data_IF_770566196325
#
_entry.id   IF_770566196325
#
_cell.length_a   1.000
_cell.length_b   1.000
_cell.length_c   1.000
_cell.angle_alpha   90.00
_cell.angle_beta   90.00
_cell.angle_gamma   90.00
#
_symmetry.space_group_name_H-M   'P 1'
#
loop_
_entity.id
_entity.type
_entity.pdbx_description
1 polymer ?
#
# COMPACT_ATOMS: atom_id res chain seq x y z
N UNK A 1 48.53 29.86 -29.96
CA UNK A 1 47.11 29.88 -29.18
C UNK A 1 47.33 30.64 -27.58
N UNK A 2 47.13 31.84 -27.46
CA UNK A 2 46.92 32.09 -26.17
C UNK A 2 46.77 31.76 -24.94
N UNK A 3 47.35 30.89 -24.10
CA UNK A 3 46.45 29.96 -23.11
C UNK A 3 47.02 31.35 -22.33
N UNK A 4 45.28 31.95 -22.03
CA UNK A 4 44.99 32.62 -20.89
C UNK A 4 44.50 31.58 -19.13
N UNK A 5 45.64 32.26 -18.59
CA UNK A 5 45.84 31.33 -17.23
C UNK A 5 44.68 31.92 -16.15
N UNK A 6 43.63 31.02 -15.40
CA UNK A 6 42.53 31.26 -14.48
C UNK A 6 43.01 32.51 -13.68
N UNK A 7 42.27 33.10 -13.29
CA UNK A 7 42.74 34.30 -12.11
C UNK A 7 42.06 33.21 -10.67
N UNK A 8 42.30 33.90 -9.71
CA UNK A 8 41.76 33.54 -8.64
C UNK A 8 40.60 33.99 -8.54
N UNK A 9 39.85 34.91 -8.61
CA UNK A 9 38.85 35.57 -8.78
C UNK A 9 37.60 34.36 -9.60
N UNK A 10 38.09 34.48 -10.79
CA UNK A 10 37.83 32.78 -11.63
C UNK A 10 37.66 31.84 -11.27
N UNK A 11 38.45 31.25 -10.60
CA UNK A 11 38.85 30.21 -9.79
C UNK A 11 37.54 29.80 -8.69
N UNK A 12 37.79 31.32 -7.85
CA UNK A 12 36.38 30.98 -6.56
C UNK A 12 34.83 31.27 -7.42
N UNK A 13 34.86 32.19 -8.12
CA UNK A 13 33.55 31.93 -9.36
C UNK A 13 33.18 30.78 -9.66
N UNK A 14 34.15 30.35 -10.32
CA UNK A 14 33.64 28.73 -10.84
C UNK A 14 33.18 27.50 -9.40
N UNK A 15 33.92 27.71 -8.74
CA UNK A 15 33.89 26.94 -7.52
C UNK A 15 32.44 27.12 -7.01
N UNK A 16 32.15 28.53 -6.76
CA UNK A 16 31.18 28.98 -6.10
C UNK A 16 29.63 28.68 -6.69
N UNK A 17 29.85 28.64 -8.25
CA UNK A 17 28.91 28.48 -9.02
C UNK A 17 28.54 27.24 -9.90
N UNK A 18 29.51 26.16 -9.63
CA UNK A 18 29.59 24.98 -10.17
C UNK A 18 28.58 24.31 -9.10
N UNK A 19 27.68 23.76 -10.28
CA UNK A 19 26.20 22.81 -10.11
C UNK A 19 25.16 23.64 -9.54
N UNK A 20 25.31 24.94 -9.76
CA UNK A 20 24.21 26.18 -9.19
C UNK A 20 23.81 26.90 -10.62
N UNK A 21 24.88 26.81 -11.61
CA UNK A 21 24.92 28.01 -12.47
C UNK A 21 24.68 26.95 -13.86
N UNK A 22 24.42 27.12 -14.83
CA UNK A 22 24.55 26.34 -16.16
C UNK A 22 25.70 26.75 -16.86
N UNK A 23 26.60 25.54 -17.34
CA UNK A 23 27.93 25.53 -17.67
C UNK A 23 28.25 26.62 -18.94
N UNK A 24 26.71 26.95 -20.09
CA UNK A 24 27.09 27.88 -20.83
C UNK A 24 27.02 29.50 -20.24
N UNK A 25 26.27 29.83 -19.13
CA UNK A 25 26.35 31.07 -17.76
C UNK A 25 27.50 31.29 -17.62
N UNK A 26 28.27 29.94 -16.74
CA UNK A 26 29.41 30.45 -16.61
C UNK A 26 30.67 30.72 -17.31
N UNK A 27 30.85 29.87 -18.62
CA UNK A 27 31.07 30.38 -19.72
C UNK A 27 31.10 31.77 -20.45
N UNK A 28 29.69 32.08 -20.14
CA UNK A 28 29.53 33.43 -20.54
C UNK A 28 30.05 34.43 -19.93
N UNK A 29 30.10 34.42 -18.80
CA UNK A 29 30.20 35.33 -17.40
C UNK A 29 31.78 35.49 -17.73
N UNK A 30 32.59 33.75 -17.51
CA UNK A 30 34.19 33.84 -17.65
C UNK A 30 34.74 34.00 -18.84
N UNK A 31 34.15 34.57 -20.13
CA UNK A 31 34.37 35.27 -20.93
C UNK A 31 35.17 33.28 -21.99
N UNK A 32 35.12 32.38 -21.55
CA UNK A 32 35.57 31.17 -21.72
C UNK A 32 34.37 29.78 -22.72
N UNK A 33 35.28 29.25 -23.09
CA UNK A 33 34.64 28.11 -23.90
C UNK A 33 34.65 27.02 -22.57
N UNK A 34 32.83 26.38 -23.03
CA UNK A 34 32.25 25.40 -21.81
C UNK A 34 33.12 24.67 -21.95
N UNK A 35 33.60 23.69 -22.80
CA UNK A 35 34.40 23.14 -22.79
C UNK A 35 35.85 23.28 -21.83
N UNK A 36 36.40 24.79 -21.83
CA UNK A 36 37.60 24.79 -21.02
C UNK A 36 37.36 25.29 -19.70
N UNK A 37 36.12 25.88 -19.36
CA UNK A 37 35.08 25.39 -17.85
C UNK A 37 35.08 24.04 -17.42
N UNK A 38 34.85 23.04 -18.42
CA UNK A 38 34.63 21.38 -17.79
C UNK A 38 36.22 20.92 -17.40
N UNK A 39 37.14 21.14 -18.75
CA UNK A 39 38.50 20.55 -18.21
C UNK A 39 38.67 21.43 -17.13
N UNK A 40 38.87 22.60 -16.67
CA UNK A 40 39.24 23.53 -15.32
C UNK A 40 38.12 22.86 -14.30
N UNK A 41 37.19 22.52 -14.29
CA UNK A 41 36.43 22.28 -13.20
C UNK A 41 37.30 21.03 -13.02
N UNK A 42 36.90 20.22 -14.03
CA UNK A 42 37.92 18.19 -13.47
C UNK A 42 39.30 18.84 -12.93
N UNK A 43 40.37 19.32 -13.50
CA UNK A 43 41.55 19.52 -12.97
C UNK A 43 41.42 20.07 -11.49
N UNK A 44 40.66 21.04 -10.99
CA UNK A 44 40.20 21.06 -10.04
C UNK A 44 39.46 20.41 -8.64
N UNK A 45 39.54 19.32 -9.29
CA UNK A 45 38.34 18.15 -8.71
C UNK A 45 37.42 18.59 -8.16
N UNK A 46 36.60 19.12 -8.72
CA UNK A 46 34.71 19.49 -8.80
C UNK A 46 34.11 18.61 -9.01
N UNK A 47 34.23 17.40 -9.80
CA UNK A 47 34.21 16.05 -9.64
C UNK A 47 32.77 16.17 -11.09
N UNK A 48 31.53 15.82 -11.35
CA UNK A 48 30.39 16.11 -11.86
C UNK A 48 29.45 18.04 -11.18
N UNK A 49 28.87 18.13 -12.31
CA UNK A 49 28.16 19.26 -11.62
C UNK A 49 27.03 19.05 -10.29
N UNK A 50 27.32 17.81 -10.31
CA UNK A 50 26.18 17.08 -9.38
C UNK A 50 27.48 16.25 -7.94
N UNK A 51 28.39 16.86 -7.72
CA UNK A 51 29.13 15.83 -6.91
C UNK A 51 29.08 16.97 -5.64
N UNK A 52 29.15 18.10 -5.83
CA UNK A 52 28.96 18.64 -4.15
C UNK A 52 27.10 19.34 -3.77
N UNK A 53 26.77 17.84 -3.67
CA UNK A 53 25.53 17.74 -2.86
C UNK A 53 25.13 18.15 -2.40
N UNK A 54 24.03 18.49 -1.63
CA UNK A 54 23.46 18.83 -0.50
C UNK A 54 21.88 18.13 -0.92
N UNK A 55 22.12 17.34 -2.31
CA UNK A 55 20.72 16.77 -2.28
C UNK A 55 20.41 15.71 -2.80
N UNK A 56 19.63 14.94 -3.11
CA UNK A 56 19.31 13.77 -3.71
C UNK A 56 18.85 14.19 -4.99
N UNK A 57 19.18 13.58 -6.31
CA UNK A 57 18.11 13.31 -7.53
C UNK A 57 16.94 12.22 -7.83
N UNK A 58 15.93 12.25 -7.70
CA UNK A 58 14.93 11.67 -8.43
C UNK A 58 14.80 9.92 -8.36
N UNK A 59 16.14 9.80 -9.03
CA UNK A 59 16.35 8.67 -9.36
C UNK A 59 16.99 8.13 -8.63
N UNK A 60 18.03 8.47 -7.40
CA UNK A 60 18.90 8.37 -6.50
C UNK A 60 17.23 8.01 -5.10
N UNK A 61 16.21 8.69 -4.94
CA UNK A 61 15.03 8.36 -4.62
C UNK A 61 14.76 7.14 -4.96
N UNK A 62 14.35 6.85 -6.07
CA UNK A 62 13.46 5.90 -6.77
C UNK A 62 14.61 4.56 -6.16
N UNK A 63 15.46 4.63 -6.05
CA UNK A 63 16.61 3.50 -6.13
C UNK A 63 16.28 3.07 -4.24
N UNK A 64 16.79 4.27 -3.51
CA UNK A 64 16.38 4.63 -2.25
C UNK A 64 15.29 3.80 -1.62
N UNK A 65 13.83 4.13 -2.03
CA UNK A 65 13.28 3.26 -1.39
C UNK A 65 12.27 2.49 -2.63
N UNK A 66 13.17 1.67 -3.35
CA UNK A 66 12.96 0.75 -4.17
C UNK A 66 11.26 1.14 -5.29
N UNK A 67 10.77 1.51 -5.53
CA UNK A 67 9.90 2.59 -6.01
C UNK A 67 9.87 2.50 -6.93
N UNK A 68 8.53 2.26 -8.12
CA UNK A 68 8.84 3.08 -9.70
C UNK A 68 8.83 4.56 -9.86
N UNK A 69 9.22 4.80 -11.19
CA UNK A 69 9.45 6.34 -11.25
C UNK A 69 7.58 7.48 -11.10
N UNK A 70 6.25 6.27 -11.54
CA UNK A 70 4.80 6.79 -11.50
C UNK A 70 5.36 7.44 -10.28
N UNK A 71 5.41 6.15 -9.12
CA UNK A 71 5.28 6.52 -7.64
C UNK A 71 5.83 7.73 -7.07
N UNK A 72 7.39 7.44 -7.61
CA UNK A 72 8.25 8.59 -7.08
C UNK A 72 7.64 10.18 -7.51
N UNK A 73 6.76 9.93 -8.31
CA UNK A 73 6.25 11.71 -8.88
C UNK A 73 4.95 11.58 -8.18
N UNK A 74 4.64 10.72 -7.72
CA UNK A 74 2.88 10.66 -6.93
C UNK A 74 3.22 11.57 -5.52
N UNK A 75 4.67 10.99 -4.75
CA UNK A 75 5.49 11.50 -4.00
C UNK A 75 5.50 13.10 -3.85
N UNK A 76 5.67 13.21 -5.04
CA UNK A 76 6.01 14.94 -5.70
C UNK A 76 5.17 15.65 -5.49
N UNK A 77 4.05 15.08 -6.55
CA UNK A 77 2.52 16.00 -6.42
C UNK A 77 1.71 16.02 -5.81
N UNK A 78 1.35 14.88 -5.14
CA UNK A 78 0.63 14.45 -3.78
C UNK A 78 0.49 14.40 -2.91
N UNK A 79 1.78 13.83 -2.47
CA UNK A 79 2.00 13.74 -1.08
C UNK A 79 3.08 14.64 -0.30
N UNK A 80 3.72 15.42 -0.50
CA UNK A 80 4.67 16.41 -0.29
C UNK A 80 5.85 16.29 -0.28
N UNK A 81 6.02 15.50 -0.65
CA UNK A 81 7.66 15.10 -1.18
C UNK A 81 7.87 16.78 -1.89
N UNK A 82 9.42 17.77 -1.45
CA UNK A 82 9.57 18.57 -1.86
C UNK A 82 10.87 18.67 -3.21
N UNK A 83 10.43 19.20 -4.13
CA UNK A 83 11.50 18.93 -5.15
C UNK A 83 11.80 20.18 -6.04
N UNK A 84 13.10 20.30 -6.29
CA UNK A 84 12.75 21.73 -7.40
C UNK A 84 13.63 20.82 -8.46
N UNK A 85 13.15 21.63 -9.73
CA UNK A 85 14.21 21.59 -10.83
C UNK A 85 15.46 21.74 -10.87
N UNK A 86 16.79 20.95 -11.42
CA UNK A 86 17.53 21.46 -11.22
C UNK A 86 18.29 20.68 -12.64
N UNK A 87 19.24 21.58 -13.35
CA UNK A 87 19.86 21.13 -14.92
C UNK A 87 20.62 19.34 -14.20
N UNK A 88 20.59 18.63 -14.80
CA UNK A 88 21.52 17.13 -14.97
C UNK A 88 22.78 17.73 -16.02
N UNK A 89 22.07 17.82 -17.06
CA UNK A 89 23.45 18.50 -18.17
C UNK A 89 22.79 19.66 -18.65
N UNK A 90 23.42 20.40 -19.73
CA UNK A 90 23.20 21.43 -20.58
C UNK A 90 21.67 21.35 -21.16
N UNK A 91 21.21 20.06 -21.31
CA UNK A 91 19.86 19.90 -22.00
C UNK A 91 18.65 19.63 -21.07
N UNK A 92 18.77 18.78 -20.23
CA UNK A 92 18.03 17.46 -19.34
C UNK A 92 18.39 18.27 -17.93
N UNK A 93 17.27 18.57 -17.58
CA UNK A 93 17.05 18.66 -16.21
C UNK A 93 16.57 17.64 -15.73
N UNK A 94 16.59 17.44 -13.88
CA UNK A 94 16.10 16.63 -13.29
C UNK A 94 15.38 16.90 -11.79
N UNK A 95 14.41 16.44 -11.44
CA UNK A 95 13.97 17.26 -9.78
C UNK A 95 15.09 16.70 -8.41
N UNK A 96 15.72 17.59 -7.73
CA UNK A 96 16.58 17.45 -7.16
C UNK A 96 15.53 17.34 -5.43
N UNK A 97 15.92 17.11 -4.52
CA UNK A 97 15.32 16.69 -2.96
C UNK A 97 16.49 17.18 -1.77
N UNK A 98 16.33 17.84 -1.74
CA UNK A 98 17.44 18.38 0.09
C UNK A 98 17.31 17.07 0.90
N UNK A 99 18.47 16.63 1.24
CA UNK A 99 18.16 15.57 2.12
C UNK A 99 17.82 15.61 3.41
N UNK A 100 17.04 16.62 3.89
CA UNK A 100 16.22 17.15 5.24
C UNK A 100 15.09 16.72 4.67
N UNK A 101 14.62 17.99 3.74
CA UNK A 101 13.67 17.32 3.37
C UNK A 101 12.92 15.78 2.72
N UNK A 102 13.97 15.09 2.32
CA UNK A 102 13.67 13.50 2.04
C UNK A 102 13.70 13.10 3.35
N UNK A 103 14.40 12.85 4.18
CA UNK A 103 14.90 12.33 5.85
C UNK A 103 13.18 12.83 6.37
N UNK A 104 12.91 14.01 6.54
CA UNK A 104 12.13 14.19 6.70
C UNK A 104 10.45 13.67 6.49
N UNK A 105 10.48 13.53 4.91
CA UNK A 105 9.57 13.25 4.35
C UNK A 105 9.31 11.48 4.57
N UNK A 106 10.41 11.16 4.47
CA UNK A 106 10.37 9.22 4.78
C UNK A 106 10.11 9.03 6.60
N UNK A 107 10.30 9.98 7.24
CA UNK A 107 9.90 9.44 8.72
C UNK A 107 8.00 9.72 8.97
N UNK A 108 7.89 11.19 7.71
CA UNK A 108 6.54 11.65 8.57
C UNK A 108 5.42 10.33 7.34
N UNK A 109 5.71 9.49 6.52
CA UNK A 109 5.39 9.01 5.88
C UNK A 109 5.46 7.66 5.21
N UNK A 110 5.52 7.17 6.78
CA UNK A 110 5.73 5.50 6.63
C UNK A 110 4.88 4.63 5.90
N UNK A 111 3.28 4.99 5.19
CA UNK A 111 2.03 4.27 4.64
C UNK A 111 3.24 4.37 3.57
N UNK A 112 3.43 5.22 2.54
CA UNK A 112 4.17 5.24 0.90
C UNK A 112 5.27 5.03 1.03
N UNK A 113 5.46 3.74 1.88
CA UNK A 113 6.90 3.58 1.23
C UNK A 113 7.20 1.76 2.11
N UNK A 114 8.03 0.71 1.52
CA UNK A 114 7.84 -0.40 2.55
C UNK A 114 9.36 -0.68 2.40
N UNK A 115 9.73 -1.18 3.65
CA UNK A 115 11.28 -1.45 4.03
C UNK A 115 11.67 -2.75 3.32
N UNK A 116 11.25 -3.40 3.11
CA UNK A 116 11.48 -5.00 2.62
C UNK A 116 11.60 -4.31 1.17
N UNK A 117 11.71 -3.11 0.48
CA UNK A 117 12.28 -3.04 -1.10
C UNK A 117 12.99 -1.97 -0.87
N UNK A 118 12.81 -1.19 0.18
CA UNK A 118 14.00 0.26 0.15
C UNK A 118 15.60 -0.10 0.70
N UNK A 119 16.48 0.54 0.15
CA UNK A 119 17.86 0.69 0.67
C UNK A 119 17.86 0.87 2.33
N UNK A 120 18.14 0.07 3.37
CA UNK A 120 17.62 0.48 4.43
C UNK A 120 19.13 1.33 5.01
N UNK A 121 20.15 0.85 4.97
CA UNK A 121 21.42 1.39 4.83
C UNK A 121 21.57 2.37 4.01
N UNK A 122 21.26 2.81 3.10
CA UNK A 122 21.24 4.03 2.73
C UNK A 122 20.48 5.23 3.51
N UNK A 123 18.96 4.76 3.97
CA UNK A 123 18.66 6.07 4.61
C UNK A 123 19.19 5.89 5.83
N UNK A 124 19.78 4.61 6.59
CA UNK A 124 20.47 5.12 7.38
C UNK A 124 21.53 5.91 7.76
N UNK A 125 22.52 5.65 6.29
CA UNK A 125 22.96 6.94 6.83
C UNK A 125 23.34 8.25 5.71
N UNK A 126 21.78 8.41 5.25
CA UNK A 126 21.36 9.64 5.00
C UNK A 126 20.40 10.59 6.19
N UNK A 127 20.52 9.83 7.54
CA UNK A 127 20.31 10.62 8.96
C UNK A 127 18.62 10.28 9.03
N UNK A 128 18.10 9.06 8.69
CA UNK A 128 16.79 8.37 8.84
C UNK A 128 17.17 8.12 10.53
N UNK A 129 15.94 8.05 11.31
CA UNK A 129 16.03 8.01 12.84
C UNK A 129 16.28 6.30 12.69
N UNK A 130 17.16 5.53 13.40
CA UNK A 130 17.12 4.26 13.75
C UNK A 130 16.15 3.69 14.13
N UNK A 131 15.95 3.85 15.07
CA UNK A 131 14.30 3.31 16.34
C UNK A 131 13.27 3.19 15.15
N UNK A 132 13.39 3.93 14.46
CA UNK A 132 12.17 4.30 13.58
C UNK A 132 12.00 3.17 12.48
N UNK A 133 13.28 2.96 11.38
CA UNK A 133 13.28 2.03 10.47
C UNK A 133 13.52 0.55 11.09
N UNK A 134 14.33 0.43 12.71
CA UNK A 134 13.82 -1.35 13.32
C UNK A 134 12.35 -1.54 13.34
N UNK A 135 11.53 -0.40 13.56
CA UNK A 135 10.22 -0.65 14.23
C UNK A 135 9.58 -1.13 13.00
N UNK A 136 9.75 -0.20 11.58
CA UNK A 136 9.20 -0.21 10.51
C UNK A 136 9.62 -1.40 9.42
N UNK A 137 10.74 -1.55 9.45
CA UNK A 137 11.36 -3.54 9.05
C UNK A 137 10.69 -4.65 9.63
N UNK A 138 10.98 -4.45 10.94
CA UNK A 138 9.51 -5.48 11.57
C UNK A 138 8.49 -5.87 11.37
N UNK A 139 7.46 -4.43 10.53
CA UNK A 139 6.30 -4.20 10.54
C UNK A 139 5.91 -5.03 9.37
N UNK A 140 7.03 -3.99 7.98
CA UNK A 140 6.49 -4.45 7.12
C UNK A 140 7.48 -6.54 6.40
N UNK A 141 8.04 -6.70 6.89
CA UNK A 141 8.42 -7.87 7.17
C UNK A 141 6.97 -8.92 7.52
N UNK A 142 6.92 -8.62 8.91
CA UNK A 142 5.65 -9.45 9.62
C UNK A 142 4.01 -9.10 8.26
N UNK A 143 4.44 -8.42 7.59
CA UNK A 143 3.30 -7.89 7.05
C UNK A 143 3.35 -9.08 5.31
N UNK A 144 4.52 -9.32 5.17
CA UNK A 144 5.07 -9.26 4.08
C UNK A 144 4.91 -11.38 3.97
N UNK A 145 5.76 -11.77 5.31
CA UNK A 145 5.31 -13.11 6.06
C UNK A 145 4.04 -13.94 6.11
N UNK A 146 2.99 -12.46 6.48
CA UNK A 146 1.29 -12.84 6.41
C UNK A 146 0.54 -13.36 4.99
N UNK A 147 1.11 -12.80 4.09
CA UNK A 147 0.96 -13.08 2.64
C UNK A 147 1.71 -14.01 1.48
N UNK A 148 2.96 -14.14 2.21
CA UNK A 148 3.78 -15.08 1.37
C UNK A 148 3.59 -16.56 2.25
N UNK A 149 3.09 -17.73 1.27
CA UNK A 149 3.08 -19.14 1.64
C UNK A 149 4.23 -19.86 1.10
N UNK A 150 4.84 -20.95 2.09
CA UNK A 150 6.16 -21.13 1.99
C UNK A 150 5.14 -22.64 1.69
N UNK A 151 6.26 -23.68 0.79
CA UNK A 151 5.43 -25.36 0.48
C UNK A 151 4.66 -25.90 2.29
N UNK A 152 5.64 -25.95 3.29
CA UNK A 152 4.86 -26.29 4.83
C UNK A 152 3.59 -25.64 4.73
N UNK A 153 3.37 -24.12 4.57
CA UNK A 153 2.67 -23.91 4.80
C UNK A 153 1.01 -24.19 3.95
N UNK A 154 1.31 -24.85 2.40
CA UNK A 154 0.24 -25.31 1.86
C UNK A 154 0.01 -26.48 1.92
N UNK A 155 1.03 -27.27 2.68
CA UNK A 155 0.67 -28.93 3.15
C UNK A 155 -0.05 -28.58 4.46
N UNK A 156 0.03 -27.78 5.60
CA UNK A 156 -0.74 -27.57 6.39
C UNK A 156 -2.17 -27.14 5.76
N UNK A 157 -2.01 -26.09 4.95
CA UNK A 157 -3.44 -25.48 4.34
C UNK A 157 -4.70 -26.75 4.26
N UNK A 158 -3.82 -27.74 3.24
CA UNK A 158 -4.57 -29.11 3.08
C UNK A 158 -5.00 -29.81 3.83
N UNK A 159 -4.75 -30.18 5.20
CA UNK A 159 -4.87 -31.13 6.15
C UNK A 159 -6.00 -30.29 7.22
N UNK A 160 -5.65 -29.10 7.09
CA UNK A 160 -6.52 -28.09 7.81
C UNK A 160 -7.94 -28.20 7.90
N UNK A 161 -7.64 -28.04 6.00
CA UNK A 161 -8.96 -27.95 5.21
C UNK A 161 -9.58 -29.20 4.84
N UNK A 162 -9.19 -30.20 4.70
CA UNK A 162 -9.93 -31.39 4.64
C UNK A 162 -10.07 -31.95 6.14
N UNK A 163 -9.69 -31.41 7.51
CA UNK A 163 -9.84 -31.66 8.77
C UNK A 163 -11.86 -30.59 8.94
N UNK A 164 -12.03 -30.08 8.05
CA UNK A 164 -13.14 -29.09 7.78
C UNK A 164 -12.86 -28.04 8.76
N UNK A 165 -11.53 -27.44 8.93
CA UNK A 165 -11.23 -26.10 9.47
C UNK A 165 -11.72 -24.75 8.26
N UNK A 166 -12.38 -23.92 9.14
CA UNK A 166 -12.74 -22.74 8.44
C UNK A 166 -10.91 -21.86 8.25
N UNK A 167 -11.60 -21.03 6.57
CA UNK A 167 -10.03 -20.25 6.42
C UNK A 167 -10.30 -19.07 7.40
N UNK A 168 -10.74 -19.01 8.37
CA UNK A 168 -10.30 -17.72 9.48
C UNK A 168 -9.30 -18.79 10.62
N UNK A 169 -10.29 -20.19 10.84
CA UNK A 169 -9.48 -20.97 11.69
C UNK A 169 -7.72 -21.42 11.19
N UNK A 170 -8.00 -21.64 9.67
CA UNK A 170 -6.56 -21.88 9.18
C UNK A 170 -5.67 -20.27 9.16
N UNK A 171 -6.69 -19.49 8.41
CA UNK A 171 -5.30 -18.17 9.04
C UNK A 171 -5.21 -17.79 10.52
N UNK A 172 -6.06 -17.96 11.17
CA UNK A 172 -5.54 -17.93 12.70
C UNK A 172 -3.86 -18.97 12.77
N UNK A 173 -4.59 -19.86 12.18
CA UNK A 173 -3.31 -21.00 13.19
C UNK A 173 -1.49 -20.94 12.83
N UNK A 174 -2.30 -20.71 11.01
CA UNK A 174 -0.96 -20.12 10.27
C UNK A 174 0.15 -18.66 10.52
N UNK A 175 -1.14 -17.95 11.26
CA UNK A 175 -0.99 -16.27 11.41
C UNK A 175 -0.90 -15.89 9.77
N UNK A 176 -1.51 -16.43 9.08
CA UNK A 176 -1.80 -15.39 7.73
C UNK A 176 -3.08 -14.95 7.43
N UNK A 177 -2.85 -14.02 6.20
CA UNK A 177 -3.73 -13.05 5.78
C UNK A 177 -4.98 -14.09 5.79
N UNK A 178 -6.52 -13.49 5.97
CA UNK A 178 -7.36 -14.47 5.58
C UNK A 178 -7.92 -14.58 4.38
N UNK A 179 -7.67 -13.66 3.34
CA UNK A 179 -7.18 -13.61 2.02
C UNK A 179 -6.46 -14.15 1.06
N UNK A 180 -5.20 -14.25 1.26
CA UNK A 180 -4.05 -14.96 1.08
C UNK A 180 -4.87 -16.66 1.15
N UNK A 181 -5.14 -17.07 2.29
CA UNK A 181 -5.44 -18.38 2.51
C UNK A 181 -6.52 -19.23 1.49
N UNK A 182 -7.48 -17.96 1.89
CA UNK A 182 -8.88 -18.23 0.83
C UNK A 182 -9.02 -18.33 -0.68
N UNK A 183 -7.91 -17.72 -0.98
CA UNK A 183 -7.45 -17.84 -2.54
C UNK A 183 -6.34 -18.81 -2.69
N UNK A 184 -5.56 -19.15 -1.56
CA UNK A 184 -4.85 -20.34 -2.15
C UNK A 184 -5.67 -21.67 -2.05
N UNK A 185 -6.60 -21.38 -1.01
CA UNK A 185 -7.81 -22.60 -1.45
C UNK A 185 -8.60 -22.72 -2.53
N UNK A 186 -8.86 -21.75 -3.04
CA UNK A 186 -9.59 -21.80 -4.16
C UNK A 186 -8.86 -21.93 -5.27
N UNK A 187 -7.67 -21.82 -5.22
CA UNK A 187 -6.49 -22.06 -6.39
C UNK A 187 -6.25 -23.39 -6.25
N UNK A 188 -5.92 -24.51 -4.91
CA UNK A 188 -5.75 -25.58 -5.06
C UNK A 188 -7.16 -26.38 -5.59
N UNK A 189 -8.26 -26.08 -5.10
CA UNK A 189 -9.47 -27.00 -6.04
C UNK A 189 -9.69 -26.29 -7.47
N UNK A 190 -9.52 -25.43 -7.82
CA UNK A 190 -9.44 -25.11 -9.22
C UNK A 190 -8.30 -25.96 -10.11
N UNK A 191 -6.98 -26.47 -9.18
CA UNK A 191 -6.08 -27.34 -9.47
C UNK A 191 -6.33 -28.46 -9.00
N UNK A 192 -7.60 -29.01 -9.01
CA UNK A 192 -8.11 -30.32 -8.91
C UNK A 192 -7.11 -31.08 -7.55
N UNK A 193 -6.38 -30.33 -6.57
CA UNK A 193 -5.68 -30.71 -5.73
C UNK A 193 -6.86 -30.66 -4.74
N UNK A 194 -7.26 -30.06 -4.45
CA UNK A 194 -8.22 -30.88 -3.36
C UNK A 194 -10.11 -30.65 -3.14
N UNK A 195 -10.42 -31.17 -3.16
CA UNK A 195 -11.76 -31.13 -3.60
C UNK A 195 -12.81 -30.20 -2.45
N UNK A 196 -13.81 -29.38 -2.97
CA UNK A 196 -14.89 -28.87 -2.31
C UNK A 196 -15.68 -29.09 -1.47
N UNK A 197 -15.14 -29.03 -0.36
CA UNK A 197 -16.22 -29.56 0.77
C UNK A 197 -17.24 -29.12 1.15
N UNK A 198 -17.88 -30.61 0.70
CA UNK A 198 -19.28 -30.12 0.16
C UNK A 198 -20.48 -30.60 1.78
N UNK A 199 -19.61 -31.54 2.52
CA UNK A 199 -19.80 -31.96 4.00
C UNK A 199 -20.23 -30.97 4.97
N UNK A 200 -19.68 -30.00 5.06
CA UNK A 200 -20.06 -28.41 5.29
C UNK A 200 -20.95 -27.70 4.66
N UNK A 201 -22.49 -28.89 4.03
CA UNK A 201 -22.96 -28.22 3.14
C UNK A 201 -23.72 -26.66 3.78
N UNK A 202 -23.18 -25.76 2.44
CA UNK A 202 -22.94 -24.10 3.00
C UNK A 202 -22.12 -23.78 3.48
N UNK A 203 -21.43 -22.66 2.43
CA UNK A 203 -20.72 -21.61 3.24
C UNK A 203 -20.89 -21.27 4.36
N UNK A 204 -19.91 -21.25 5.03
CA UNK A 204 -19.99 -20.68 6.58
C UNK A 204 -19.55 -19.36 6.13
N UNK A 205 -21.29 -18.66 5.66
CA UNK A 205 -20.98 -17.19 6.12
C UNK A 205 -21.54 -17.30 7.56
N UNK A 206 -20.45 -16.42 8.28
CA UNK A 206 -20.56 -15.84 9.50
C UNK A 206 -22.09 -15.15 9.68
N UNK A 207 -23.14 -15.54 10.10
CA UNK A 207 -24.42 -15.26 10.44
C UNK A 207 -25.23 -16.38 11.28
N UNK A 208 -25.25 -15.67 12.96
CA UNK A 208 -25.88 -15.96 13.44
C UNK A 208 -26.98 -17.40 13.17
N UNK A 209 -26.25 -18.24 13.67
CA UNK A 209 -27.06 -19.86 13.69
C UNK A 209 -28.16 -20.00 14.13
N UNK A 210 -28.94 -19.37 15.14
CA UNK A 210 -29.74 -19.01 16.25
C UNK A 210 -31.18 -18.07 15.44
N UNK A 211 -30.66 -17.39 14.73
CA UNK A 211 -31.72 -16.53 13.89
C UNK A 211 -31.75 -17.04 12.56
N UNK A 212 -31.31 -18.19 12.32
CA UNK A 212 -32.40 -19.15 10.54
C UNK A 212 -33.50 -20.01 10.65
N UNK A 213 -34.53 -19.76 10.68
CA UNK A 213 -35.15 -19.91 10.24
C UNK A 213 -36.77 -19.21 11.12
N UNK A 214 -37.68 -19.34 10.71
CA UNK A 214 -39.03 -19.25 11.49
C UNK A 214 -39.73 -20.33 12.89
N UNK A 215 -39.37 -20.17 14.25
CA UNK A 215 -40.21 -21.25 14.93
C UNK A 215 -41.76 -21.46 14.64
N UNK A 216 -42.56 -22.33 14.96
CA UNK A 216 -44.10 -21.87 15.50
C UNK A 216 -44.89 -20.62 16.37
N UNK A 217 -43.96 -20.19 16.77
CA UNK A 217 -44.36 -19.41 17.94
C UNK A 217 -44.15 -18.13 17.76
N UNK A 218 -43.07 -17.86 16.66
CA UNK A 218 -42.58 -16.66 15.65
C UNK A 218 -43.84 -16.24 15.09
N UNK A 219 -44.14 -17.33 13.99
CA UNK A 219 -45.08 -17.10 13.20
C UNK A 219 -46.59 -16.86 13.72
N UNK A 220 -47.03 -17.79 15.21
CA UNK A 220 -48.54 -17.65 15.81
C UNK A 220 -48.35 -15.99 16.00
N UNK A 221 -47.31 -15.11 16.70
CA UNK A 221 -47.17 -14.30 17.70
C UNK A 221 -46.80 -13.21 16.51
N UNK A 222 -46.30 -13.69 15.43
CA UNK A 222 -46.39 -12.84 13.81
C UNK A 222 -48.09 -12.46 13.65
N UNK A 223 -48.49 -13.40 13.23
CA UNK A 223 -49.70 -13.24 12.82
C UNK A 223 -50.74 -12.57 13.84
N UNK A 224 -50.54 -12.99 15.22
CA UNK A 224 -51.76 -12.49 16.34
C UNK A 224 -50.93 -10.70 16.20
N UNK A 225 -50.20 -10.48 16.59
CA UNK A 225 -49.52 -8.76 16.80
C UNK A 225 -49.78 -8.36 15.48
N UNK A 226 -49.39 -8.61 14.21
CA UNK A 226 -49.90 -8.38 12.64
C UNK A 226 -51.93 -7.89 12.84
N UNK A 227 -52.46 -9.25 13.73
CA UNK A 227 -53.99 -8.80 13.13
C UNK A 227 -54.43 -7.96 14.48
N UNK A 228 -53.92 -7.58 15.86
CA UNK A 228 -53.53 -6.26 16.58
C UNK A 228 -53.22 -4.90 15.93
N UNK A 229 -52.69 -5.03 14.68
CA UNK A 229 -52.39 -3.60 13.91
C UNK A 229 -51.18 -3.05 14.58
N UNK A 230 -50.41 -3.78 15.12
CA UNK A 230 -49.11 -3.39 15.32
C UNK A 230 -47.80 -3.77 13.73
N UNK A 231 -47.07 -2.93 14.14
CA UNK A 231 -46.45 -2.63 13.25
C UNK A 231 -45.18 -3.81 12.84
N UNK A 232 -44.68 -3.62 11.69
CA UNK A 232 -43.38 -4.93 11.28
C UNK A 232 -42.72 -4.28 12.25
N UNK A 233 -42.41 -3.37 12.42
CA UNK A 233 -41.00 -2.91 13.20
C UNK A 233 -40.92 -3.46 14.55
N UNK A 234 -42.54 -3.02 15.58
CA UNK A 234 -42.36 -3.43 16.95
C UNK A 234 -42.59 -5.33 16.52
N UNK A 235 -43.33 -6.02 15.84
CA UNK A 235 -43.39 -7.23 15.70
C UNK A 235 -41.86 -8.26 15.28
N UNK A 236 -41.15 -7.51 14.64
CA UNK A 236 -39.52 -7.78 14.19
C UNK A 236 -38.83 -7.58 15.70
N UNK A 237 -38.79 -6.78 16.51
CA UNK A 237 -38.37 -6.43 17.56
C UNK A 237 -38.85 -7.93 19.20
N UNK A 238 -39.98 -8.09 18.29
CA UNK A 238 -40.67 -8.78 19.55
C UNK A 238 -39.98 -10.67 18.78
N UNK A 239 -40.33 -10.69 17.68
CA UNK A 239 -40.01 -12.02 17.50
C UNK A 239 -38.49 -11.77 17.00
N UNK A 240 -37.65 -11.08 17.50
CA UNK A 240 -35.56 -11.14 17.27
C UNK A 240 -35.80 -10.89 16.08
N UNK A 241 -36.22 -10.75 15.20
CA UNK A 241 -35.94 -10.70 13.09
C UNK A 241 -35.53 -9.95 13.38
N UNK A 242 -34.75 -9.41 11.69
CA UNK A 242 -34.82 -8.14 10.84
C UNK A 242 -36.01 -7.85 10.49
N UNK A 243 -36.39 -6.68 10.28
CA UNK A 243 -37.84 -6.08 9.50
C UNK A 243 -37.80 -6.54 8.49
N UNK A 244 -36.73 -6.74 7.54
CA UNK A 244 -36.76 -7.27 6.25
C UNK A 244 -37.26 -8.51 6.42
N UNK A 245 -36.77 -9.54 7.13
CA UNK A 245 -37.14 -11.10 7.36
C UNK A 245 -38.35 -11.15 7.22
N UNK A 246 -39.35 -10.32 8.77
CA UNK A 246 -40.54 -9.73 9.35
C UNK A 246 -41.31 -9.54 7.88
N UNK A 247 -41.09 -8.76 7.57
CA UNK A 247 -42.06 -8.31 5.98
C UNK A 247 -42.19 -9.46 5.22
N UNK A 248 -41.08 -10.18 4.40
CA UNK A 248 -41.11 -11.43 3.73
C UNK A 248 -41.80 -12.65 4.33
N UNK A 249 -41.66 -12.91 5.81
CA UNK A 249 -42.44 -13.88 6.05
C UNK A 249 -44.07 -13.58 5.94
N UNK A 250 -44.47 -12.34 6.58
CA UNK A 250 -45.95 -11.72 7.20
C UNK A 250 -46.20 -12.12 5.50
N UNK A 251 -46.00 -11.39 4.29
CA UNK A 251 -46.45 -11.62 2.86
C UNK A 251 -46.91 -13.30 2.73
N UNK A 252 -45.87 -14.04 3.00
CA UNK A 252 -46.21 -15.56 2.76
C UNK A 252 -47.00 -16.08 3.83
N UNK A 253 -47.18 -15.83 5.08
CA UNK A 253 -48.43 -15.78 5.88
C UNK A 253 -49.46 -15.66 5.30
N UNK A 254 -49.64 -14.49 5.32
CA UNK A 254 -50.90 -13.72 4.56
C UNK A 254 -51.77 -14.45 3.55
N UNK A 255 -51.16 -14.64 2.36
CA UNK A 255 -50.83 -15.72 1.47
C UNK A 255 -51.32 -17.14 1.23
N UNK A 256 -50.74 -17.62 2.44
CA UNK A 256 -51.67 -19.00 3.15
C UNK A 256 -52.44 -18.85 3.35
N UNK A 257 -52.64 -18.02 4.60
CA UNK A 257 -53.92 -17.86 5.04
C UNK A 257 -55.78 -17.27 4.31
N UNK A 258 -54.93 -16.71 3.31
CA UNK A 258 -55.74 -16.16 2.04
C UNK A 258 -56.06 -17.37 1.15
N UNK A 259 -55.27 -18.40 0.84
CA UNK A 259 -55.43 -19.63 0.31
C UNK A 259 -56.56 -20.41 1.27
N UNK A 260 -56.16 -20.74 2.34
CA UNK A 260 -56.99 -21.49 3.14
C UNK A 260 -58.80 -20.90 3.70
N UNK A 261 -58.99 -19.82 3.21
CA UNK A 261 -60.34 -19.69 3.28
C UNK A 261 -60.95 -19.17 1.93
N UNK A 262 -60.68 -19.92 0.92
CA UNK A 262 -61.28 -19.88 -0.01
C UNK A 262 -61.49 -21.26 -0.93
N UNK A 263 -61.65 -22.38 0.03
CA UNK A 263 -61.59 -23.73 -0.26
C UNK A 263 -62.44 -23.93 0.94
#
# INVERSE_FOLDING_TARGET
MNNKNYTEEELMYLERSWGKVSITKIANKLNRKERAIQLKAFRLGLGAMLDNKDYLIGQDVINILGIDRKTFIKHVKERGLLAKEKYLTKNKKCLAIQYEDFTSWVESNLNYWDATKSDILALELLGVNKGLLERKIKEDRDKLDRKTLLEKDIELIKELYENFNTYEEIAIKLNKDYETIKWKIHTLIQNEELEQNTKRGRLVRNINRSNYGWTKWQDDTLVKLFREGKTLKEISEVVGKSLSATKTRNQVLTKRIMKDMVI
#
